data_IF_556411729908
#
_entry.id   IF_556411729908
#
_cell.length_a   1.000
_cell.length_b   1.000
_cell.length_c   1.000
_cell.angle_alpha   90.00
_cell.angle_beta   90.00
_cell.angle_gamma   90.00
#
_symmetry.space_group_name_H-M   'P 1'
#
loop_
_entity.id
_entity.type
_entity.pdbx_description
1 polymer ?
#
# COMPACT_ATOMS: atom_id res chain seq x y z
N UNK A 1 6.09 -1.40 -17.18
CA UNK A 1 6.05 -0.96 -15.77
C UNK A 1 6.45 -1.63 -14.82
N UNK A 2 6.22 -2.16 -13.78
CA UNK A 2 6.45 -3.27 -12.98
C UNK A 2 7.70 -3.62 -12.38
N UNK A 3 8.49 -4.21 -14.09
CA UNK A 3 9.49 -4.48 -13.25
C UNK A 3 10.73 -3.58 -13.36
N UNK A 4 10.62 -2.38 -13.14
CA UNK A 4 11.69 -1.08 -13.28
C UNK A 4 11.80 -0.88 -11.91
N UNK A 5 11.04 -1.00 -10.90
CA UNK A 5 10.67 0.17 -9.80
C UNK A 5 11.68 -0.71 -8.83
N UNK A 6 12.13 0.09 -8.56
CA UNK A 6 13.09 -0.27 -7.06
C UNK A 6 12.74 -0.16 -5.59
N UNK A 7 11.40 0.83 -5.62
CA UNK A 7 10.69 1.26 -4.48
C UNK A 7 8.95 1.03 -4.77
N UNK A 8 8.39 1.00 -3.74
CA UNK A 8 6.96 0.32 -3.76
C UNK A 8 6.00 1.39 -2.56
N UNK A 9 5.19 2.39 -2.75
CA UNK A 9 4.26 3.08 -2.02
C UNK A 9 3.46 2.91 -1.76
N UNK A 10 2.69 1.91 -1.28
CA UNK A 10 1.40 1.35 -0.92
C UNK A 10 0.85 2.09 0.75
N UNK A 11 -0.23 2.35 0.55
CA UNK A 11 -1.38 2.95 1.31
C UNK A 11 -2.92 1.60 1.32
N UNK A 12 -2.36 0.88 2.24
CA UNK A 12 -3.76 -0.15 2.55
C UNK A 12 -4.83 0.48 3.59
N UNK A 13 -5.66 1.10 2.95
CA UNK A 13 -6.86 1.30 3.91
C UNK A 13 -8.04 -0.17 4.29
N UNK A 14 -8.07 0.10 5.38
CA UNK A 14 -8.80 -1.23 6.15
C UNK A 14 -9.79 -0.83 6.44
N UNK A 15 -10.78 -0.65 5.30
CA UNK A 15 -12.07 -0.62 4.74
C UNK A 15 -12.76 -1.14 3.70
N UNK A 16 -13.89 -1.42 3.01
CA UNK A 16 -13.98 -2.34 2.10
C UNK A 16 -15.10 -1.03 1.54
N UNK A 17 -14.82 -1.00 0.09
CA UNK A 17 -15.25 0.18 -0.79
C UNK A 17 -15.73 -0.61 -1.89
N UNK A 18 -16.68 -0.44 -2.21
CA UNK A 18 -17.23 -0.53 -3.93
C UNK A 18 -16.84 0.22 -5.32
N UNK A 19 -15.76 -1.01 -5.40
CA UNK A 19 -15.41 -0.28 -6.84
C UNK A 19 -14.67 -1.09 -8.24
N UNK A 20 -15.26 -0.53 -9.41
CA UNK A 20 -15.47 -1.22 -10.60
C UNK A 20 -13.53 -1.50 -11.17
N UNK A 21 -12.75 -1.18 -10.36
CA UNK A 21 -11.67 -1.21 -10.29
C UNK A 21 -10.16 -1.51 -9.48
N UNK A 22 -9.88 -3.19 -9.41
CA UNK A 22 -9.03 -3.49 -8.20
C UNK A 22 -7.60 -3.34 -8.68
N UNK A 23 -6.73 -2.94 -7.82
CA UNK A 23 -5.08 -2.71 -8.27
C UNK A 23 -4.57 -4.18 -8.46
N UNK A 24 -3.68 -4.10 -9.29
CA UNK A 24 -3.51 -5.43 -9.91
C UNK A 24 -2.32 -6.24 -9.19
N UNK A 25 -2.11 -7.27 -8.91
CA UNK A 25 -1.40 -8.26 -8.25
C UNK A 25 -0.02 -8.23 -8.59
N UNK A 26 0.45 -7.47 -7.40
CA UNK A 26 1.70 -7.46 -7.30
C UNK A 26 2.58 -8.46 -6.71
N UNK A 27 3.74 -9.04 -7.05
CA UNK A 27 4.57 -10.05 -7.06
C UNK A 27 5.53 -9.77 -5.58
N UNK A 28 5.14 -9.34 -4.52
CA UNK A 28 5.96 -9.22 -3.16
C UNK A 28 6.62 -9.88 -2.76
N UNK A 29 6.74 -11.07 -3.59
CA UNK A 29 7.96 -12.13 -2.71
C UNK A 29 9.44 -11.16 -3.55
N UNK A 30 9.85 -10.39 -4.66
CA UNK A 30 10.43 -9.69 -5.40
C UNK A 30 11.09 -8.20 -4.30
N UNK A 31 9.92 -7.80 -3.10
CA UNK A 31 10.03 -6.99 -2.35
C UNK A 31 9.76 -7.19 -0.86
N UNK A 32 11.00 -6.02 -0.34
CA UNK A 32 11.04 -6.67 1.43
C UNK A 32 10.12 -5.31 1.49
N UNK A 33 9.85 -5.48 2.73
CA UNK A 33 9.03 -4.55 3.49
C UNK A 33 9.96 -3.90 4.54
N UNK A 34 10.24 -2.60 3.88
CA UNK A 34 11.03 -2.06 4.95
C UNK A 34 10.37 -0.51 5.83
N UNK A 35 9.58 -0.23 5.80
CA UNK A 35 8.56 0.50 6.54
C UNK A 35 7.35 0.23 6.47
N UNK A 36 6.65 0.64 7.81
CA UNK A 36 5.29 -0.19 7.83
C UNK A 36 4.85 1.61 9.03
N UNK A 37 4.31 2.37 8.52
CA UNK A 37 3.47 3.68 9.17
C UNK A 37 1.89 3.74 9.51
N UNK A 38 1.67 3.28 10.29
CA UNK A 38 0.01 3.47 10.71
C UNK A 38 -0.06 4.80 10.74
N UNK A 39 -1.53 5.29 9.60
CA UNK A 39 -2.04 6.45 9.46
C UNK A 39 -2.68 7.01 10.48
N UNK A 40 -2.93 8.34 10.85
CA UNK A 40 -4.18 8.97 11.57
C UNK A 40 -5.44 8.91 11.62
N UNK A 41 -6.47 8.31 12.24
CA UNK A 41 -7.99 8.46 12.14
C UNK A 41 -8.38 9.95 12.32
N UNK A 42 -8.66 10.91 11.75
CA UNK A 42 -9.25 12.12 12.03
C UNK A 42 -10.25 12.58 11.21
N UNK A 43 -11.15 13.72 11.82
CA UNK A 43 -12.60 14.09 11.46
C UNK A 43 -12.53 13.47 9.50
N UNK A 44 -11.19 13.98 9.33
CA UNK A 44 -10.82 14.24 7.27
C UNK A 44 -10.72 13.13 6.96
N UNK A 45 -9.99 12.15 8.24
CA UNK A 45 -9.69 10.50 7.69
C UNK A 45 -10.17 9.49 8.42
N UNK A 46 -11.63 9.23 8.11
CA UNK A 46 -12.59 8.35 8.77
C UNK A 46 -11.93 6.73 8.89
N UNK A 47 -11.24 6.30 7.90
CA UNK A 47 -10.72 4.83 7.80
C UNK A 47 -9.46 4.89 8.00
N UNK A 48 -9.13 3.81 8.99
CA UNK A 48 -7.92 3.51 9.25
C UNK A 48 -7.33 2.67 8.09
N UNK A 49 -5.97 3.41 7.69
CA UNK A 49 -5.01 3.06 6.48
C UNK A 49 -3.61 3.12 7.27
N UNK A 50 -2.90 2.21 6.43
CA UNK A 50 -1.30 1.88 6.80
C UNK A 50 -0.21 2.41 5.68
N UNK A 51 0.37 2.94 5.67
CA UNK A 51 1.38 3.42 4.57
C UNK A 51 2.82 1.99 4.55
N UNK A 52 2.85 1.22 3.57
CA UNK A 52 4.19 0.54 3.63
C UNK A 52 4.71 0.92 2.57
N UNK A 53 5.68 0.81 2.57
CA UNK A 53 6.96 1.03 1.69
C UNK A 53 7.78 -0.38 1.34
N UNK A 54 7.81 -0.81 0.27
CA UNK A 54 8.77 -2.09 -0.32
C UNK A 54 9.79 -1.79 -0.90
N UNK A 55 11.31 -2.15 -0.78
CA UNK A 55 11.87 -2.08 -1.32
C UNK A 55 12.73 -3.57 -2.30
N UNK A 56 12.61 -3.31 -3.26
CA UNK A 56 13.43 -4.36 -3.86
C UNK A 56 14.74 -4.84 -3.61
N UNK A 57 14.37 -6.61 -3.48
CA UNK A 57 15.79 -7.39 -2.41
C UNK A 57 16.79 -7.40 -3.53
#
# INVERSE_FOLDING_TARGET
LLNKVDKLYKTEILSEFNGDTVMPTINYDEFKLVSKKIGKVDEKNKYPYVFLEYERK
#
